data_IF_754977988780
#
_entry.id   IF_754977988780
#
_cell.length_a   1.000
_cell.length_b   1.000
_cell.length_c   1.000
_cell.angle_alpha   90.00
_cell.angle_beta   90.00
_cell.angle_gamma   90.00
#
_symmetry.space_group_name_H-M   'P 1'
#
loop_
_entity.id
_entity.type
_entity.pdbx_description
1 polymer ?
#
# COMPACT_ATOMS: atom_id res chain seq x y z
N UNK A 1 6.15 -12.31 3.61
CA UNK A 1 6.74 -12.79 4.15
C UNK A 1 7.50 -13.21 2.95
N UNK A 2 6.92 -14.28 2.16
CA UNK A 2 7.74 -15.33 1.46
C UNK A 2 8.74 -14.50 0.11
N UNK A 3 7.87 -13.08 -0.46
CA UNK A 3 8.29 -12.57 -0.90
C UNK A 3 9.54 -11.75 -0.79
N UNK A 4 10.10 -11.52 0.56
CA UNK A 4 11.10 -10.83 1.10
C UNK A 4 12.03 -11.56 1.21
N UNK A 5 11.82 -12.77 1.93
CA UNK A 5 12.74 -14.05 2.59
C UNK A 5 13.40 -14.46 0.76
N UNK A 6 12.76 -14.80 -0.52
CA UNK A 6 13.10 -15.08 -1.02
C UNK A 6 14.26 -13.58 -1.67
N UNK A 7 13.98 -12.54 -1.47
CA UNK A 7 14.86 -11.29 -1.78
C UNK A 7 16.14 -11.39 -0.68
N UNK A 8 16.22 -12.08 0.55
CA UNK A 8 17.14 -11.69 1.73
C UNK A 8 16.41 -10.50 2.38
N UNK A 9 15.49 -9.76 1.83
CA UNK A 9 14.80 -8.90 2.93
C UNK A 9 14.24 -10.03 4.06
N UNK A 10 14.87 -9.89 5.26
CA UNK A 10 14.51 -10.55 6.52
C UNK A 10 13.72 -9.22 7.50
N UNK A 11 13.38 -8.27 7.49
CA UNK A 11 12.95 -7.12 7.95
C UNK A 11 11.47 -6.75 7.15
N UNK A 12 10.53 -7.54 8.38
CA UNK A 12 9.18 -6.61 7.66
C UNK A 12 8.41 -5.96 9.13
N UNK A 13 7.44 -5.05 8.79
CA UNK A 13 7.32 -3.90 10.24
C UNK A 13 8.04 -2.71 10.31
N UNK A 14 8.89 -2.47 9.38
CA UNK A 14 9.86 -1.16 9.47
C UNK A 14 9.93 -0.32 8.24
N UNK A 15 9.74 0.76 9.53
CA UNK A 15 10.27 2.09 8.59
C UNK A 15 11.54 2.89 8.55
N UNK A 16 11.56 2.67 7.08
CA UNK A 16 12.78 3.53 6.27
C UNK A 16 13.05 4.83 5.78
N UNK A 17 13.76 4.84 5.15
CA UNK A 17 13.58 6.36 4.29
C UNK A 17 14.91 5.99 3.00
N UNK A 18 14.30 6.96 2.07
CA UNK A 18 14.66 6.41 0.57
C UNK A 18 15.78 7.41 1.13
N UNK A 19 16.91 7.19 0.26
CA UNK A 19 18.09 7.63 -0.36
C UNK A 19 18.89 7.25 -1.66
N UNK A 20 18.95 8.27 -2.41
CA UNK A 20 19.78 7.99 -3.59
C UNK A 20 21.21 8.38 -3.14
N UNK A 21 21.68 7.13 -4.31
CA UNK A 21 23.09 6.72 -4.13
C UNK A 21 24.01 7.68 -5.25
N UNK A 22 25.03 7.50 -5.06
CA UNK A 22 26.07 8.55 -6.02
C UNK A 22 26.22 7.95 -7.22
N UNK A 23 25.53 6.59 -7.54
CA UNK A 23 25.59 5.75 -8.82
C UNK A 23 23.67 6.33 -9.27
N UNK A 24 23.01 6.81 -8.74
CA UNK A 24 21.79 7.09 -9.31
C UNK A 24 20.86 6.66 -8.79
N UNK A 25 20.91 4.44 -8.02
CA UNK A 25 20.30 4.03 -7.35
C UNK A 25 19.76 4.11 -6.52
N UNK A 26 18.57 4.00 -6.01
CA UNK A 26 17.61 3.93 -4.83
C UNK A 26 17.63 3.04 -3.29
N UNK A 27 18.02 3.48 -2.49
CA UNK A 27 18.43 2.28 -1.28
C UNK A 27 17.26 2.61 -0.27
N UNK A 28 16.92 1.92 0.54
CA UNK A 28 15.93 1.85 1.56
C UNK A 28 16.67 1.67 3.12
N UNK A 29 17.15 2.82 3.14
CA UNK A 29 17.81 2.98 4.76
C UNK A 29 17.36 3.30 5.71
N UNK A 30 17.84 2.83 7.44
CA UNK A 30 17.23 2.70 8.82
C UNK A 30 18.21 3.66 9.55
N UNK A 31 19.65 3.74 9.69
CA UNK A 31 20.55 4.56 9.73
C UNK A 31 20.41 5.87 10.19
N UNK A 32 20.28 6.34 12.04
CA UNK A 32 20.37 7.83 11.63
C UNK A 32 18.15 8.24 11.25
N UNK A 33 17.56 7.22 11.34
CA UNK A 33 16.04 7.56 10.81
C UNK A 33 15.53 8.70 11.64
N UNK A 34 15.68 8.26 13.43
CA UNK A 34 15.30 9.34 13.90
C UNK A 34 15.38 10.74 13.98
N UNK A 35 17.06 10.42 13.64
CA UNK A 35 17.09 12.57 13.41
C UNK A 35 16.76 12.65 12.03
N UNK A 36 17.14 12.26 10.84
CA UNK A 36 16.32 12.74 9.85
C UNK A 36 14.73 13.08 9.91
N UNK A 37 13.79 12.29 10.41
CA UNK A 37 12.75 12.51 10.95
C UNK A 37 12.59 13.89 11.46
N UNK A 38 13.56 14.23 12.52
CA UNK A 38 13.23 15.08 13.84
C UNK A 38 13.33 16.56 12.55
N UNK A 39 14.62 16.33 11.99
CA UNK A 39 14.81 17.32 10.47
C UNK A 39 14.01 17.65 9.45
N UNK A 40 13.29 16.73 9.63
CA UNK A 40 12.40 16.80 7.86
C UNK A 40 11.03 17.86 8.26
N UNK A 41 10.70 18.82 7.62
CA UNK A 41 8.93 19.46 8.09
C UNK A 41 8.11 18.85 7.25
N UNK A 42 8.45 18.31 5.65
CA UNK A 42 7.41 17.72 4.76
C UNK A 42 7.73 16.04 4.45
N UNK A 43 6.95 15.20 5.08
CA UNK A 43 7.37 13.94 4.99
C UNK A 43 6.10 13.33 4.11
N UNK A 44 6.64 12.34 3.22
CA UNK A 44 6.25 11.76 2.36
C UNK A 44 5.96 9.75 2.83
N UNK A 45 5.69 9.40 3.14
CA UNK A 45 5.10 8.03 3.76
C UNK A 45 4.71 7.33 2.28
N UNK A 46 5.44 6.19 2.15
CA UNK A 46 4.87 5.79 0.92
C UNK A 46 4.45 3.63 1.09
N UNK A 47 3.39 3.59 1.03
CA UNK A 47 2.99 1.86 1.30
C UNK A 47 2.74 0.86 0.33
N UNK A 48 3.00 0.20 0.16
CA UNK A 48 2.82 -0.93 -0.93
C UNK A 48 1.67 -1.78 -0.92
N UNK A 49 1.30 -2.02 -1.79
CA UNK A 49 0.07 -3.50 -2.04
C UNK A 49 0.71 -4.69 -1.37
N UNK A 50 -0.20 -5.40 -2.18
CA UNK A 50 0.05 -7.37 -1.62
C UNK A 50 1.31 -8.02 -2.40
N UNK A 51 2.05 -8.36 -1.91
CA UNK A 51 2.76 -9.18 -2.62
C UNK A 51 4.25 -7.99 -3.18
N UNK A 52 4.08 -6.72 -2.92
CA UNK A 52 4.94 -5.77 -3.05
C UNK A 52 5.95 -5.42 -2.09
N UNK A 53 6.81 -4.91 -2.15
CA UNK A 53 7.51 -4.05 -1.41
C UNK A 53 7.94 -2.55 -1.65
N UNK A 54 8.42 -2.01 -0.73
CA UNK A 54 8.63 -0.42 -0.83
C UNK A 54 9.27 -0.37 -1.58
N UNK A 55 10.66 -0.81 -1.91
CA UNK A 55 11.57 -0.19 -2.85
C UNK A 55 10.93 0.00 -4.36
N UNK A 56 10.53 -1.05 -4.71
CA UNK A 56 9.49 -1.83 -5.56
C UNK A 56 8.71 -0.14 -6.28
N UNK A 57 8.15 0.08 -4.96
CA UNK A 57 7.18 1.04 -5.01
C UNK A 57 7.83 2.89 -4.94
N UNK A 58 8.90 3.15 -4.59
CA UNK A 58 9.35 4.55 -4.24
C UNK A 58 9.99 4.13 -5.66
N UNK A 59 10.43 3.10 -6.31
CA UNK A 59 11.15 3.46 -8.25
C UNK A 59 9.71 3.37 -8.98
N UNK A 60 8.71 2.82 -8.90
CA UNK A 60 7.63 3.06 -9.73
C UNK A 60 7.63 4.60 -9.69
N UNK A 61 7.39 5.28 -8.66
CA UNK A 61 6.61 6.66 -8.60
C UNK A 61 8.08 7.59 -8.70
N UNK A 62 9.02 7.20 -8.82
CA UNK A 62 10.43 7.83 -9.00
C UNK A 62 10.61 7.78 -10.58
N UNK A 63 10.12 6.74 -11.31
CA UNK A 63 10.24 6.58 -12.85
C UNK A 63 9.25 7.31 -13.75
N UNK A 64 7.62 7.09 -12.97
CA UNK A 64 6.89 7.97 -13.23
C UNK A 64 5.89 9.18 -13.03
N UNK A 65 6.60 9.38 -11.60
CA UNK A 65 6.46 10.92 -11.66
C UNK A 65 7.08 12.46 -11.79
N UNK A 66 6.94 13.04 -12.09
CA UNK A 66 7.69 14.47 -12.95
C UNK A 66 8.74 14.33 -11.03
N UNK A 67 9.61 14.76 -11.31
CA UNK A 67 10.85 14.70 -10.39
C UNK A 67 10.64 16.14 -9.31
N UNK A 68 10.37 17.11 -10.17
CA UNK A 68 9.59 17.73 -9.24
C UNK A 68 8.53 17.71 -8.03
N UNK A 69 7.76 16.67 -8.30
CA UNK A 69 6.54 16.63 -7.20
C UNK A 69 7.25 15.89 -6.02
N UNK A 70 8.31 15.03 -6.08
CA UNK A 70 8.52 14.60 -4.97
C UNK A 70 9.71 15.84 -4.33
N UNK A 71 10.34 16.52 -4.90
CA UNK A 71 11.53 17.43 -4.33
C UNK A 71 10.63 18.07 -3.53
N UNK A 72 8.97 18.39 -3.22
CA UNK A 72 8.56 19.07 -2.43
C UNK A 72 8.77 18.55 -0.90
N UNK A 73 9.25 17.49 -0.54
CA UNK A 73 9.23 16.62 0.48
C UNK A 73 11.04 16.70 0.78
N UNK A 74 11.04 16.85 2.16
CA UNK A 74 12.58 16.43 3.04
C UNK A 74 12.86 15.52 2.91
N UNK A 75 11.90 14.49 3.44
CA UNK A 75 11.87 13.04 3.72
C UNK A 75 10.94 12.02 3.03
N UNK A 76 11.76 11.05 2.55
CA UNK A 76 10.61 9.63 1.95
C UNK A 76 10.80 8.96 2.55
N UNK A 77 9.79 8.28 3.30
CA UNK A 77 9.40 6.92 4.30
C UNK A 77 8.83 6.03 3.87
N UNK A 78 9.19 4.53 4.07
CA UNK A 78 8.36 3.38 3.43
C UNK A 78 8.33 2.73 4.27
N UNK A 79 7.38 2.29 4.47
CA UNK A 79 6.89 0.84 5.74
C UNK A 79 6.83 -0.15 4.96
N UNK A 80 7.29 -1.04 5.26
CA UNK A 80 7.39 -2.53 4.59
C UNK A 80 6.57 -3.46 5.49
N UNK A 81 5.60 -3.71 5.40
CA UNK A 81 4.79 -4.54 5.69
C UNK A 81 4.57 -5.85 5.32
N UNK A 82 4.01 -7.07 6.25
CA UNK A 82 4.29 -8.48 6.10
C UNK A 82 2.28 -8.20 5.54
N UNK A 83 2.08 -8.61 4.36
CA UNK A 83 0.86 -8.09 3.47
C UNK A 83 -0.09 -9.48 2.87
N UNK A 84 -0.26 -10.34 3.77
CA UNK A 84 -0.88 -11.93 3.13
C UNK A 84 -1.38 -12.23 4.65
N UNK A 85 -0.76 -12.48 5.63
CA UNK A 85 -1.15 -12.95 6.63
C UNK A 85 -1.99 -12.73 7.89
N UNK A 86 -1.12 -11.32 7.84
CA UNK A 86 -1.20 -10.39 9.29
C UNK A 86 -2.36 -9.36 8.66
N UNK A 87 -3.57 -9.30 9.45
CA UNK A 87 -4.84 -8.57 9.29
C UNK A 87 -4.53 -7.72 9.29
N UNK A 88 -5.35 -6.67 7.88
CA UNK A 88 -4.95 -5.20 8.03
C UNK A 88 -5.66 -4.34 9.38
N UNK A 89 -6.15 -4.21 10.00
CA UNK A 89 -6.23 -3.67 10.85
C UNK A 89 -5.26 -3.69 11.80
N UNK A 90 -4.50 -4.62 12.54
CA UNK A 90 -3.34 -5.13 13.03
C UNK A 90 -2.14 -4.61 12.38
N UNK A 91 -1.85 -4.14 11.02
CA UNK A 91 -1.06 -3.48 10.08
C UNK A 91 -1.24 -2.51 10.27
N UNK A 92 -2.58 -2.17 10.80
CA UNK A 92 -2.80 -0.58 10.57
C UNK A 92 -2.45 0.45 11.85
N UNK A 93 -2.61 -0.91 12.89
CA UNK A 93 -2.22 -0.31 14.84
C UNK A 93 -0.36 -0.22 14.74
N UNK A 94 -0.28 -1.25 13.67
CA UNK A 94 1.41 -1.34 13.88
C UNK A 94 1.73 -0.38 13.10
N UNK A 95 1.56 -0.07 12.58
CA UNK A 95 1.87 1.47 11.88
C UNK A 95 2.02 2.41 12.70
N UNK A 96 0.63 3.25 13.41
CA UNK A 96 0.44 3.80 13.94
C UNK A 96 1.73 3.72 15.20
N UNK A 97 1.64 2.74 15.66
CA UNK A 97 2.71 2.72 16.99
C UNK A 97 3.75 3.28 16.22
N UNK A 98 4.44 2.45 14.93
CA UNK A 98 5.96 2.37 14.90
C UNK A 98 5.60 4.14 14.51
N UNK A 99 5.35 4.85 13.81
CA UNK A 99 5.10 6.49 13.54
C UNK A 99 4.87 7.29 15.32
N UNK A 100 4.55 6.80 16.16
CA UNK A 100 4.70 7.15 17.44
C UNK A 100 5.78 7.18 17.65
N UNK A 101 6.67 6.16 17.85
CA UNK A 101 8.13 6.32 18.41
C UNK A 101 8.76 7.29 17.89
N UNK A 102 8.50 7.87 16.32
CA UNK A 102 8.99 9.20 16.04
C UNK A 102 8.13 10.48 16.36
N UNK A 103 7.03 10.32 17.03
CA UNK A 103 6.66 11.29 18.15
C UNK A 103 5.97 12.09 16.20
N UNK A 104 5.63 11.32 15.46
CA UNK A 104 4.12 11.41 14.70
C UNK A 104 2.83 12.04 15.61
N UNK A 105 2.24 12.76 15.98
CA UNK A 105 1.04 13.02 16.44
C UNK A 105 1.23 13.19 17.83
N UNK A 106 2.47 13.30 18.38
CA UNK A 106 3.03 14.47 19.40
C UNK A 106 3.41 15.52 19.19
N UNK A 107 3.52 16.06 17.90
CA UNK A 107 4.41 17.30 17.65
C UNK A 107 3.69 17.83 16.40
N UNK A 108 3.46 19.26 16.00
CA UNK A 108 2.98 19.25 14.98
C UNK A 108 3.09 18.69 13.48
N UNK A 109 4.17 18.02 13.44
CA UNK A 109 4.53 17.25 12.32
C UNK A 109 3.49 16.68 11.26
N UNK A 110 3.38 16.58 10.24
CA UNK A 110 2.58 16.13 9.09
C UNK A 110 3.27 15.28 8.36
N UNK A 111 2.38 14.55 7.95
CA UNK A 111 2.57 13.33 6.37
C UNK A 111 1.58 13.53 5.58
N UNK A 112 2.32 13.53 4.40
CA UNK A 112 1.22 12.40 3.23
C UNK A 112 1.71 11.51 2.76
N UNK A 113 0.67 10.31 3.05
CA UNK A 113 0.96 9.17 2.13
C UNK A 113 0.30 9.15 0.89
N UNK A 114 1.44 8.30 0.27
CA UNK A 114 1.02 7.50 -0.91
C UNK A 114 0.68 5.93 -0.97
N UNK A 115 -0.58 5.49 -0.76
CA UNK A 115 -0.52 4.02 -0.92
C UNK A 115 -0.80 3.58 -2.03
N UNK A 116 -0.80 2.23 -2.15
CA UNK A 116 -0.99 1.59 -3.89
C UNK A 116 -2.12 0.20 -2.98
N UNK A 117 -3.15 0.09 -3.59
CA UNK A 117 -4.05 -1.26 -3.18
C UNK A 117 -4.54 -1.92 -1.74
N UNK A 118 -3.82 -2.70 -1.44
CA UNK A 118 -4.03 -3.03 0.08
C UNK A 118 -3.64 -2.11 0.97
N UNK A 119 -2.03 -1.56 0.52
CA UNK A 119 -1.94 -0.41 1.69
C UNK A 119 -2.54 0.73 1.53
N UNK A 120 -3.87 1.15 1.26
CA UNK A 120 -4.43 2.48 0.97
C UNK A 120 -5.81 1.58 1.94
N UNK A 121 -6.12 0.42 1.96
CA UNK A 121 -6.80 -0.18 3.21
C UNK A 121 -6.03 -0.01 4.72
N UNK A 122 -4.96 -0.02 4.43
CA UNK A 122 -4.37 -0.02 5.81
C UNK A 122 -4.07 1.48 6.24
N UNK A 123 -3.74 2.50 5.43
CA UNK A 123 -3.91 3.82 5.37
C UNK A 123 -4.82 4.47 6.11
N UNK A 124 -6.42 4.09 5.13
CA UNK A 124 -7.45 4.59 5.72
C UNK A 124 -7.65 3.87 7.21
N UNK A 125 -7.69 2.86 7.30
CA UNK A 125 -7.89 2.38 8.60
C UNK A 125 -6.70 3.03 9.61
N UNK A 126 -5.68 3.21 9.87
CA UNK A 126 -4.77 4.15 10.27
C UNK A 126 -5.35 5.64 10.84
N UNK A 127 -5.47 6.05 9.51
CA UNK A 127 -6.12 7.27 9.50
C UNK A 127 -7.83 7.46 10.22
N UNK A 128 -8.38 6.70 10.00
CA UNK A 128 -10.09 6.58 10.33
C UNK A 128 -10.35 5.87 11.89
N UNK A 129 -9.00 4.57 12.06
CA UNK A 129 -9.84 4.05 13.07
C UNK A 129 -8.93 4.29 14.20
N UNK A 130 -7.33 4.82 13.83
CA UNK A 130 -6.48 4.53 14.80
C UNK A 130 -5.94 6.02 15.51
N UNK A 131 -7.10 7.08 15.05
CA UNK A 131 -6.70 8.21 15.27
C UNK A 131 -5.51 9.06 14.00
N UNK A 132 -5.11 8.44 13.41
CA UNK A 132 -3.45 9.11 12.10
C UNK A 132 -4.11 10.29 11.64
N UNK A 133 -5.51 10.88 11.51
CA UNK A 133 -5.60 12.00 11.42
C UNK A 133 -5.13 13.37 12.25
N UNK A 134 -4.75 12.79 13.24
CA UNK A 134 -3.95 13.93 13.94
C UNK A 134 -2.92 14.52 13.10
N UNK A 135 -2.15 13.50 12.14
CA UNK A 135 -0.51 13.76 11.99
C UNK A 135 -0.62 13.86 10.23
N UNK A 136 -2.08 12.91 9.85
CA UNK A 136 -1.83 12.96 8.50
C UNK A 136 -2.77 14.00 7.39
N UNK A 137 -2.31 14.79 6.47
CA UNK A 137 -3.01 15.94 6.15
C UNK A 137 -3.45 15.37 4.44
N UNK A 138 -3.16 14.51 4.09
CA UNK A 138 -2.88 14.11 2.87
C UNK A 138 -3.08 12.46 2.64
N UNK A 139 -3.85 11.92 2.00
CA UNK A 139 -3.55 10.00 1.81
C UNK A 139 -4.24 10.29 0.02
N UNK A 140 -2.97 9.75 -0.65
CA UNK A 140 -3.47 9.40 -1.93
C UNK A 140 -3.59 8.10 -2.07
N UNK A 141 -4.86 7.23 -2.59
CA UNK A 141 -4.90 6.13 -2.78
C UNK A 141 -4.81 5.49 -4.47
N UNK A 142 -4.08 5.11 -4.69
CA UNK A 142 -3.74 4.16 -6.18
C UNK A 142 -4.34 2.97 -6.05
N UNK A 143 -5.25 2.79 -6.65
CA UNK A 143 -6.31 1.37 -6.97
C UNK A 143 -6.59 0.72 -5.68
N UNK A 144 -7.23 1.24 -4.89
CA UNK A 144 -7.17 0.95 -3.73
C UNK A 144 -8.69 0.64 -3.10
N UNK A 145 -8.81 -0.49 -3.10
CA UNK A 145 -10.89 -1.52 -3.10
C UNK A 145 -11.30 -0.83 -1.39
N UNK A 146 -11.32 0.41 -1.69
CA UNK A 146 -12.04 1.09 -1.49
C UNK A 146 -13.28 0.00 -0.66
N UNK A 147 -14.48 0.03 -1.52
CA UNK A 147 -15.17 -0.92 -0.94
C UNK A 147 -15.16 -2.68 -0.81
N UNK A 148 -14.18 -3.02 -0.46
CA UNK A 148 -13.63 -4.05 -1.11
C UNK A 148 -13.88 -4.72 -2.09
N UNK A 149 -13.65 -6.36 -2.53
CA UNK A 149 -13.19 -6.69 -4.07
C UNK A 149 -13.68 -7.90 -3.46
N UNK A 150 -14.54 -8.05 -5.03
CA UNK A 150 -15.28 -9.36 -5.47
C UNK A 150 -14.43 -10.66 -5.30
N UNK A 151 -13.38 -10.38 -5.36
CA UNK A 151 -12.00 -11.04 -4.63
C UNK A 151 -11.88 -11.94 -4.27
N UNK A 152 -12.23 -11.04 -2.90
CA UNK A 152 -12.62 -11.77 -1.26
C UNK A 152 -12.62 -13.28 -0.85
N UNK A 153 -13.31 -13.52 -1.87
CA UNK A 153 -13.13 -15.09 -2.19
C UNK A 153 -11.85 -15.79 -2.90
N UNK A 154 -11.49 -17.10 -2.41
CA UNK A 154 -10.04 -17.50 -3.09
C UNK A 154 -10.30 -17.73 -4.45
N UNK A 155 -10.90 -18.30 -4.99
CA UNK A 155 -10.98 -18.10 -6.39
C UNK A 155 -10.89 -16.61 -7.07
N UNK A 156 -11.96 -15.53 -6.39
CA UNK A 156 -11.27 -14.34 -7.38
C UNK A 156 -10.14 -13.68 -6.75
N UNK A 157 -9.31 -13.93 -5.96
CA UNK A 157 -8.20 -13.56 -5.05
C UNK A 157 -7.06 -13.61 -5.96
N UNK A 158 -6.93 -15.06 -6.67
CA UNK A 158 -6.29 -16.32 -7.49
C UNK A 158 -5.97 -15.02 -9.06
N UNK A 159 -7.67 -14.92 -9.35
CA UNK A 159 -7.24 -14.31 -10.61
C UNK A 159 -6.89 -12.54 -10.56
N UNK A 160 -7.32 -11.95 -8.96
CA UNK A 160 -7.25 -10.54 -8.99
C UNK A 160 -5.34 -10.41 -8.96
N UNK A 161 -4.64 -11.37 -8.01
CA UNK A 161 -3.46 -11.58 -7.98
C UNK A 161 -2.42 -11.58 -9.12
N UNK A 162 -3.47 -12.64 -10.47
CA UNK A 162 -3.09 -12.72 -11.24
C UNK A 162 -2.76 -10.98 -12.03
N UNK A 163 -3.77 -11.02 -12.10
CA UNK A 163 -4.17 -9.83 -12.80
C UNK A 163 -2.90 -8.31 -12.53
N UNK A 164 -2.79 -8.36 -11.02
CA UNK A 164 -1.94 -7.27 -10.56
C UNK A 164 -0.98 -7.74 -11.06
N UNK A 165 -0.24 -9.06 -10.98
CA UNK A 165 0.87 -9.67 -11.44
C UNK A 165 1.39 -9.27 -12.91
N UNK A 166 0.70 -9.48 -13.91
CA UNK A 166 0.13 -9.25 -15.30
C UNK A 166 0.50 -7.66 -15.25
N UNK A 167 -0.05 -6.91 -14.79
CA UNK A 167 -0.11 -5.68 -14.22
C UNK A 167 1.76 -5.53 -14.16
N UNK A 168 2.18 -5.52 -13.19
CA UNK A 168 3.21 -5.44 -12.81
C UNK A 168 4.22 -6.11 -13.59
N UNK A 169 4.49 -6.99 -14.42
CA UNK A 169 5.01 -8.05 -15.10
C UNK A 169 5.53 -6.90 -16.53
N UNK A 170 4.23 -6.60 -16.75
CA UNK A 170 4.25 -5.18 -17.79
C UNK A 170 5.05 -3.98 -17.54
N UNK A 171 5.11 -3.62 -16.15
CA UNK A 171 6.13 -2.08 -15.79
C UNK A 171 7.06 -2.55 -15.44
N UNK A 172 7.39 -3.73 -14.96
CA UNK A 172 8.59 -3.93 -14.30
C UNK A 172 9.28 -5.27 -14.78
N UNK A 173 10.25 -5.12 -15.75
CA UNK A 173 10.72 -6.13 -16.57
C UNK A 173 11.62 -7.12 -15.88
N UNK A 174 11.83 -6.91 -14.33
CA UNK A 174 12.73 -8.35 -13.57
C UNK A 174 11.76 -8.85 -12.87
N UNK A 175 10.55 -9.20 -12.77
CA UNK A 175 9.67 -9.45 -11.60
C UNK A 175 8.89 -11.43 -12.39
N UNK A 176 9.72 -11.55 -13.23
CA UNK A 176 8.83 -12.96 -14.12
C UNK A 176 9.21 -14.09 -12.65
N UNK A 177 10.50 -14.50 -12.63
CA UNK A 177 10.90 -15.38 -11.71
C UNK A 177 10.21 -15.61 -10.28
N UNK A 178 9.54 -14.39 -10.39
CA UNK A 178 8.74 -14.39 -8.87
C UNK A 178 7.65 -14.78 -8.94
N UNK A 179 6.87 -14.65 -10.78
CA UNK A 179 5.19 -14.56 -10.64
C UNK A 179 5.20 -16.34 -10.25
N UNK A 180 5.54 -17.37 -10.66
CA UNK A 180 5.40 -18.49 -10.43
C UNK A 180 5.62 -19.32 -9.12
N UNK A 181 6.72 -18.56 -8.16
CA UNK A 181 6.11 -19.23 -7.01
C UNK A 181 5.25 -18.27 -6.11
N UNK A 182 4.63 -17.07 -6.63
CA UNK A 182 3.40 -16.29 -5.95
C UNK A 182 2.30 -17.38 -6.74
N UNK A 183 2.41 -17.80 -7.75
CA UNK A 183 1.25 -18.47 -8.09
C UNK A 183 0.69 -19.60 -7.59
N UNK A 184 1.96 -20.69 -7.24
CA UNK A 184 2.19 -21.77 -6.69
C UNK A 184 1.64 -21.91 -4.98
N UNK A 185 2.14 -20.41 -4.79
CA UNK A 185 1.67 -20.15 -2.85
C UNK A 185 0.50 -19.97 -2.83
N UNK A 186 -0.49 -19.08 -4.03
CA UNK A 186 -2.03 -18.50 -4.05
C UNK A 186 -2.53 -20.07 -4.40
N UNK A 187 -2.28 -20.85 -4.86
CA UNK A 187 -2.76 -21.91 -5.19
C UNK A 187 -2.65 -23.00 -4.28
N UNK A 188 -1.60 -23.06 -3.68
CA UNK A 188 -1.91 -23.80 -2.29
C UNK A 188 -2.29 -23.57 -0.79
N UNK A 189 -2.53 -21.80 -0.67
CA UNK A 189 -3.07 -21.91 0.61
C UNK A 189 -4.38 -21.33 0.90
N UNK A 190 -5.21 -23.15 0.77
CA UNK A 190 -6.64 -22.83 1.53
C UNK A 190 -6.25 -22.46 3.14
N UNK A 191 -5.31 -22.35 3.48
CA UNK A 191 -5.14 -21.48 4.91
C UNK A 191 -4.88 -19.93 4.62
N UNK A 192 -4.95 -18.83 3.85
CA UNK A 192 -4.61 -17.34 3.42
C UNK A 192 -5.85 -17.08 4.68
N UNK A 193 -6.02 -16.82 5.85
CA UNK A 193 -7.40 -16.14 6.44
C UNK A 193 -6.80 -14.65 6.89
N UNK A 194 -6.30 -14.03 7.01
CA UNK A 194 -5.55 -12.81 8.06
C UNK A 194 -5.91 -11.91 6.68
N UNK A 195 -5.11 -11.28 5.97
CA UNK A 195 -6.12 -10.07 5.03
C UNK A 195 -6.75 -10.22 4.19
N UNK A 196 -6.65 -11.60 3.31
CA UNK A 196 -8.21 -11.75 1.97
C UNK A 196 -9.13 -12.01 2.53
N UNK A 197 -9.44 -12.08 3.72
CA UNK A 197 -10.45 -12.18 4.12
C UNK A 197 -11.20 -11.13 4.23
N UNK A 198 -10.63 -10.09 4.69
CA UNK A 198 -11.21 -8.54 5.04
C UNK A 198 -11.12 -7.84 3.65
N UNK A 199 -10.95 -8.16 3.12
CA UNK A 199 -10.82 -7.86 1.46
C UNK A 199 -12.17 -7.80 0.81
N UNK A 200 -12.93 -8.71 1.58
CA UNK A 200 -14.08 -9.34 0.92
C UNK A 200 -15.77 -8.02 1.49
N UNK A 201 -16.07 -7.63 0.01
CA UNK A 201 -16.87 -6.21 0.36
C UNK A 201 -17.89 -6.51 1.53
N UNK A 202 -18.34 -7.83 1.75
CA UNK A 202 -18.75 -8.05 3.18
C UNK A 202 -18.52 -7.90 4.60
N UNK A 203 -17.32 -8.22 4.39
CA UNK A 203 -16.77 -8.26 5.56
C UNK A 203 -16.81 -6.85 6.72
N UNK A 204 -16.77 -7.66 7.66
CA UNK A 204 -16.49 -6.71 9.18
C UNK A 204 -15.95 -5.16 9.00
N UNK A 205 -14.30 -5.35 8.26
CA UNK A 205 -13.67 -4.88 7.82
C UNK A 205 -13.71 -3.71 6.96
N UNK A 206 -14.47 -3.83 6.05
CA UNK A 206 -14.60 -3.08 5.04
C UNK A 206 -15.75 -2.05 5.45
N UNK A 207 -16.94 -3.07 6.25
CA UNK A 207 -18.19 -2.42 6.35
C UNK A 207 -17.71 -1.44 7.42
N UNK A 208 -16.66 -1.61 8.54
CA UNK A 208 -16.44 -0.75 9.40
C UNK A 208 -15.74 0.34 9.21
N UNK A 209 -15.07 0.04 8.06
CA UNK A 209 -14.00 1.19 7.28
C UNK A 209 -15.23 2.72 6.74
N UNK A 210 -16.26 1.55 6.05
CA UNK A 210 -16.97 2.51 5.08
C UNK A 210 -17.88 3.07 5.81
N UNK A 211 -18.09 2.95 7.26
CA UNK A 211 -18.93 3.34 8.14
C UNK A 211 -18.42 4.62 8.93
N UNK A 212 -17.23 4.91 9.00
CA UNK A 212 -16.40 5.55 9.63
C UNK A 212 -17.01 6.95 9.46
N UNK A 213 -16.42 7.86 10.64
CA UNK A 213 -16.84 9.18 10.19
C UNK A 213 -15.86 10.09 9.22
N UNK A 214 -16.12 11.42 8.74
CA UNK A 214 -14.95 12.18 8.01
C UNK A 214 -13.71 12.40 9.17
N UNK A 215 -12.90 11.89 8.93
CA UNK A 215 -11.45 11.97 10.03
C UNK A 215 -11.05 13.49 9.77
N UNK A 216 -11.69 14.75 8.13
CA UNK A 216 -10.78 16.10 7.98
C UNK A 216 -9.82 15.35 7.20
N UNK A 217 -9.00 14.34 7.03
CA UNK A 217 -8.00 14.13 6.56
C UNK A 217 -8.38 14.04 4.84
N UNK A 218 -7.57 14.94 3.77
CA UNK A 218 -7.89 14.89 2.84
C UNK A 218 -7.45 13.84 1.48
N UNK A 219 -8.17 13.63 0.94
CA UNK A 219 -8.13 12.29 0.39
C UNK A 219 -8.22 12.73 -1.51
N UNK A 220 -7.23 11.92 -1.71
CA UNK A 220 -7.42 11.86 -3.54
C UNK A 220 -7.58 10.64 -3.91
N UNK A 221 -8.16 9.77 -4.76
CA UNK A 221 -8.34 8.97 -5.13
C UNK A 221 -8.24 8.54 -6.55
N UNK A 222 -7.23 7.39 -7.02
CA UNK A 222 -6.55 7.38 -8.17
C UNK A 222 -7.28 6.12 -8.89
N UNK A 223 -8.00 5.97 -9.88
CA UNK A 223 -8.33 4.46 -10.31
C UNK A 223 -7.76 4.70 -11.58
N UNK A 224 -8.03 3.09 -12.42
CA UNK A 224 -7.92 2.95 -13.31
C UNK A 224 -9.22 2.68 -14.10
N UNK A 225 -9.48 3.16 -15.08
CA UNK A 225 -10.34 3.01 -16.18
C UNK A 225 -10.25 1.56 -17.15
N UNK A 226 -10.79 0.62 -16.61
CA UNK A 226 -11.23 -0.70 -17.38
C UNK A 226 -12.01 -0.71 -18.43
N UNK A 227 -12.68 0.56 -19.08
CA UNK A 227 -13.53 1.02 -20.17
C UNK A 227 -12.81 0.03 -21.89
N UNK A 228 -11.64 0.03 -21.68
CA UNK A 228 -10.86 0.03 -23.02
C UNK A 228 -10.19 -1.47 -22.75
N UNK A 229 -10.59 -2.74 -21.99
CA UNK A 229 -10.15 -3.69 -21.78
C UNK A 229 -11.14 -4.69 -22.21
N UNK A 230 -11.05 -5.49 -23.58
CA UNK A 230 -12.04 -6.12 -23.98
C UNK A 230 -12.58 -7.18 -23.01
N UNK A 231 -14.01 -7.70 -23.81
CA UNK A 231 -15.14 -8.11 -23.11
C UNK A 231 -14.67 -9.70 -22.22
N UNK A 232 -13.78 -9.98 -22.41
CA UNK A 232 -13.17 -11.55 -21.42
C UNK A 232 -12.69 -10.92 -20.28
N UNK A 233 -13.36 -9.70 -19.87
CA UNK A 233 -13.17 -9.10 -18.50
C UNK A 233 -14.31 -8.47 -17.78
N UNK A 234 -15.65 -9.18 -18.03
CA UNK A 234 -17.11 -8.97 -17.62
C UNK A 234 -17.43 -9.00 -15.84
N UNK A 235 -16.37 -8.96 -15.40
CA UNK A 235 -16.57 -9.08 -14.24
C UNK A 235 -16.23 -7.47 -13.79
N UNK A 236 -14.95 -6.67 -13.96
CA UNK A 236 -14.76 -5.07 -14.01
C UNK A 236 -15.57 -4.04 -14.15
N UNK A 237 -16.89 -4.05 -15.29
CA UNK A 237 -17.72 -3.11 -15.39
C UNK A 237 -18.39 -2.77 -14.10
N UNK A 238 -18.90 -3.76 -12.68
CA UNK A 238 -19.83 -3.08 -11.88
C UNK A 238 -19.27 -2.68 -10.54
N UNK A 239 -17.51 -2.79 -10.71
CA UNK A 239 -16.58 -2.33 -9.46
C UNK A 239 -16.43 -0.85 -10.05
N UNK A 240 -16.00 -0.12 -11.07
CA UNK A 240 -16.21 1.26 -11.62
C UNK A 240 -16.94 2.38 -11.71
N UNK A 241 -18.29 1.67 -11.99
CA UNK A 241 -19.21 2.42 -12.22
C UNK A 241 -20.12 2.53 -10.30
N UNK A 242 -19.65 1.73 -9.00
CA UNK A 242 -20.03 2.02 -8.20
C UNK A 242 -18.75 3.38 -7.38
N UNK A 243 -17.85 3.19 -7.96
CA UNK A 243 -16.73 4.53 -7.72
C UNK A 243 -17.32 5.55 -8.13
N UNK A 244 -17.81 5.57 -9.41
CA UNK A 244 -18.05 7.08 -10.02
C UNK A 244 -18.94 7.64 -9.40
N UNK A 245 -20.11 7.09 -8.62
CA UNK A 245 -21.21 7.42 -8.10
C UNK A 245 -21.17 8.42 -6.79
N UNK A 246 -19.99 8.15 -6.56
CA UNK A 246 -19.17 9.03 -4.78
C UNK A 246 -17.73 10.09 -5.19
#
# INVERSE_FOLDING_TARGET
TLCKVARGQQDVNQLRYVQKLDDGTIALQRESLGIKIGKAKKVLLVLHGMAGDGLSMVNAIHDNLPAANLQGYDLILVYDYESLNTPLDETAKMLKTTLAEFSFGQDEKRITIISHSLGGLIARWMIEQEGGSAFVDHCVLVGTPNNGSMYGKIDGYVRWAQTALDLAINFIPNIIPFSGILLKFLKTASDLGGSIAQIDPNSDFINKLNASKDPGTRYTVISGDAAGMDDSGGAYDGFFEKAKSR
#
